data_IF_639616241367
#
_entry.id   IF_639616241367
#
_cell.length_a   1.000
_cell.length_b   1.000
_cell.length_c   1.000
_cell.angle_alpha   90.00
_cell.angle_beta   90.00
_cell.angle_gamma   90.00
#
_symmetry.space_group_name_H-M   'P 1'
#
loop_
_entity.id
_entity.type
_entity.pdbx_description
1 polymer ?
#
# COMPACT_ATOMS: atom_id res chain seq x y z
N UNK A 1 18.42 -0.71 -3.18
CA UNK A 1 17.31 -0.66 -2.76
C UNK A 1 16.11 -0.82 -3.86
N UNK A 2 15.11 -1.21 -4.12
CA UNK A 2 14.26 -1.38 -5.28
C UNK A 2 12.66 -0.32 -4.65
N UNK A 3 12.22 -0.22 -5.34
CA UNK A 3 10.72 0.43 -5.16
C UNK A 3 10.06 -0.58 -5.15
N UNK A 4 9.13 -1.10 -4.03
CA UNK A 4 8.32 -2.59 -4.70
C UNK A 4 6.64 -1.97 -4.71
N UNK A 5 5.88 -2.42 -5.80
CA UNK A 5 5.03 -1.71 -6.26
C UNK A 5 3.46 -2.78 -6.27
N UNK A 6 2.58 -2.77 -6.28
CA UNK A 6 1.73 -3.53 -6.26
C UNK A 6 0.77 -3.08 -7.66
N UNK A 7 0.33 -3.56 -8.45
CA UNK A 7 0.01 -3.18 -9.66
C UNK A 7 -1.42 -4.55 -9.87
N UNK A 8 -2.43 -4.04 -10.09
CA UNK A 8 -4.07 -4.34 -10.20
C UNK A 8 -4.68 -3.75 -10.83
N UNK A 9 -5.96 -4.27 -11.38
CA UNK A 9 -6.79 -4.79 -12.68
C UNK A 9 -8.16 -4.08 -11.62
N UNK A 10 -8.79 -2.50 -11.30
CA UNK A 10 -10.11 -2.69 -10.70
C UNK A 10 -10.78 -1.48 -11.37
N UNK A 11 -12.16 -1.89 -11.34
CA UNK A 11 -12.96 -1.27 -12.32
C UNK A 11 -12.62 -0.45 -13.46
N UNK A 12 -11.89 -1.32 -14.05
CA UNK A 12 -11.60 -1.08 -15.66
C UNK A 12 -10.68 -0.23 -15.64
N UNK A 13 -9.79 0.19 -14.87
CA UNK A 13 -8.64 0.62 -14.88
C UNK A 13 -7.31 -0.44 -13.78
N UNK A 14 -6.54 0.04 -15.09
CA UNK A 14 -5.20 -0.73 -14.00
C UNK A 14 -4.73 0.47 -13.28
N UNK A 15 -4.15 0.09 -11.88
CA UNK A 15 -3.84 0.94 -11.00
C UNK A 15 -2.49 0.66 -10.31
N UNK A 16 -1.34 1.39 -9.66
CA UNK A 16 -0.34 0.94 -9.18
C UNK A 16 -0.10 1.91 -7.65
N UNK A 17 0.00 1.44 -7.13
CA UNK A 17 0.63 1.94 -5.15
C UNK A 17 1.57 0.93 -4.79
N UNK A 18 2.03 1.26 -3.36
CA UNK A 18 2.81 0.62 -2.69
C UNK A 18 2.65 -0.01 -2.59
N UNK A 19 3.29 -1.52 -3.07
CA UNK A 19 3.28 -2.91 -2.12
C UNK A 19 2.77 -3.65 -0.64
N UNK A 20 3.20 -2.18 0.28
CA UNK A 20 2.65 -2.34 1.59
C UNK A 20 2.00 -0.95 2.22
N UNK A 21 1.72 -1.58 3.33
CA UNK A 21 0.57 -0.63 4.23
C UNK A 21 1.41 0.55 4.83
N UNK A 22 1.36 1.23 4.49
CA UNK A 22 1.78 2.48 5.91
C UNK A 22 1.44 2.12 7.18
N UNK A 23 0.55 1.92 7.32
CA UNK A 23 0.23 1.33 8.56
C UNK A 23 1.05 0.08 9.05
N UNK A 24 1.09 -0.52 8.62
CA UNK A 24 1.89 -1.92 9.01
C UNK A 24 2.60 -2.27 9.61
N UNK A 25 3.69 -0.94 10.14
CA UNK A 25 4.84 -0.60 10.97
C UNK A 25 5.44 -2.05 11.09
N UNK A 26 5.54 -2.92 12.09
CA UNK A 26 6.07 -3.77 12.19
C UNK A 26 5.87 -5.46 11.54
N UNK A 27 4.24 -5.57 10.96
CA UNK A 27 3.37 -6.77 10.15
C UNK A 27 4.51 -6.55 8.57
N UNK A 28 4.47 -7.70 7.96
CA UNK A 28 5.00 -7.93 6.56
C UNK A 28 4.04 -8.51 5.92
N UNK A 29 2.46 -7.89 5.61
CA UNK A 29 1.69 -8.99 5.05
C UNK A 29 1.81 -8.12 3.74
N UNK A 30 1.93 -6.84 3.64
CA UNK A 30 1.35 -6.06 2.23
C UNK A 30 -0.33 -6.17 2.49
N UNK A 31 -0.32 -5.30 0.92
CA UNK A 31 -1.64 -5.53 0.07
C UNK A 31 -2.23 -6.51 -0.54
N UNK A 32 -0.89 -7.47 -1.08
CA UNK A 32 -2.14 -8.82 -1.70
C UNK A 32 -2.99 -9.62 -1.45
N UNK A 33 -3.34 -9.57 -0.37
CA UNK A 33 -4.38 -10.30 0.57
C UNK A 33 -5.75 -8.85 0.88
N UNK A 34 -5.43 -8.05 0.59
CA UNK A 34 -6.16 -6.62 0.87
C UNK A 34 -7.62 -6.83 0.17
N UNK A 35 -8.41 -6.27 0.83
CA UNK A 35 -9.47 -5.88 0.33
C UNK A 35 -10.14 -4.46 -0.42
N UNK A 36 -10.19 -5.17 -1.37
CA UNK A 36 -10.86 -3.12 -2.37
C UNK A 36 -12.41 -3.04 -1.59
N UNK A 37 -12.67 -1.68 -1.53
CA UNK A 37 -14.11 -1.32 -0.82
C UNK A 37 -15.21 -1.00 -2.12
N UNK A 38 -15.94 -0.27 -2.16
CA UNK A 38 -16.83 0.08 -3.19
C UNK A 38 -16.57 1.29 -3.18
N UNK A 39 -16.30 2.26 -2.16
CA UNK A 39 -16.09 3.23 -2.31
C UNK A 39 -14.31 3.63 -2.98
N UNK A 40 -14.27 2.98 -3.75
CA UNK A 40 -12.63 2.97 -4.20
C UNK A 40 -11.25 3.09 -2.81
N UNK A 41 -11.54 2.48 -1.94
CA UNK A 41 -10.50 1.98 -1.30
C UNK A 41 -9.85 0.68 -0.52
N UNK A 42 -8.71 0.56 -0.17
CA UNK A 42 -8.28 -0.68 -0.04
C UNK A 42 -7.88 -0.66 1.51
N UNK A 43 -8.13 -1.88 2.07
CA UNK A 43 -8.34 -2.23 3.32
C UNK A 43 -6.77 -3.23 3.77
N UNK A 44 -6.08 -2.40 4.58
CA UNK A 44 -4.88 -3.55 5.08
C UNK A 44 -5.37 -4.74 5.85
N UNK A 45 -4.55 -5.61 5.78
CA UNK A 45 -4.89 -6.67 6.32
C UNK A 45 -4.99 -6.76 7.92
N UNK A 46 -3.58 -6.25 8.39
CA UNK A 46 -3.24 -6.61 9.33
C UNK A 46 -3.66 -5.75 10.48
N UNK A 47 -4.00 -4.53 9.85
CA UNK A 47 -4.04 -3.45 10.58
C UNK A 47 -5.78 -2.81 10.76
N UNK A 48 -6.54 -3.28 9.60
CA UNK A 48 -8.11 -2.75 9.06
C UNK A 48 -7.79 -1.47 8.92
N UNK A 49 -6.19 -0.74 8.51
CA UNK A 49 -6.92 0.86 8.14
C UNK A 49 -6.90 0.95 6.55
N UNK A 50 -7.64 1.89 6.23
CA UNK A 50 -8.46 2.02 5.17
C UNK A 50 -7.76 3.58 4.13
N UNK A 51 -7.32 3.04 2.80
CA UNK A 51 -6.54 3.86 2.43
C UNK A 51 -7.40 4.30 0.96
N UNK A 52 -6.88 5.54 0.22
CA UNK A 52 -8.11 5.95 -1.29
C UNK A 52 -7.04 5.52 -1.89
N UNK A 53 -7.67 4.73 -3.20
CA UNK A 53 -7.23 3.98 -4.25
C UNK A 53 -6.79 5.02 -5.11
N UNK A 54 -7.44 6.29 -4.95
CA UNK A 54 -6.85 7.45 -6.57
C UNK A 54 -5.63 8.56 -5.82
N UNK A 55 -5.77 8.91 -4.44
CA UNK A 55 -5.23 9.75 -3.54
C UNK A 55 -4.37 9.05 -2.97
N UNK A 56 -4.41 8.06 -2.40
CA UNK A 56 -3.53 7.39 -1.00
C UNK A 56 -4.20 8.09 0.09
N UNK A 57 -5.08 8.68 0.23
CA UNK A 57 -5.21 9.51 1.58
C UNK A 57 -5.71 8.76 2.65
N UNK A 58 -5.45 8.67 3.81
CA UNK A 58 -5.77 7.55 4.77
C UNK A 58 -7.36 8.14 5.41
N UNK A 59 -7.94 7.03 4.91
CA UNK A 59 -9.61 7.42 5.14
C UNK A 59 -10.10 7.10 6.57
N UNK A 60 -9.42 5.69 7.34
CA UNK A 60 -9.57 5.49 8.17
C UNK A 60 -8.19 4.88 8.83
N UNK A 61 -7.94 4.67 10.16
CA UNK A 61 -6.58 3.86 10.56
C UNK A 61 -6.59 3.74 12.13
N UNK A 62 -5.94 2.33 11.99
CA UNK A 62 -5.37 1.79 13.79
C UNK A 62 -4.96 2.73 14.57
N UNK A 63 -5.50 2.60 15.63
CA UNK A 63 -5.74 1.80 16.64
C UNK A 63 -7.41 2.50 16.69
N UNK A 64 -8.28 1.39 16.66
CA UNK A 64 -9.91 1.69 16.82
C UNK A 64 -10.50 2.27 18.16
N UNK A 65 -9.75 1.54 19.20
CA UNK A 65 -9.39 2.48 20.38
C UNK A 65 -9.39 3.76 20.72
N UNK A 66 -10.30 4.29 20.75
CA UNK A 66 -10.79 5.78 21.37
C UNK A 66 -9.25 6.65 21.66
N UNK A 67 -8.65 5.58 23.00
CA UNK A 67 -7.63 6.15 24.02
C UNK A 67 -6.47 6.71 23.18
N UNK A 68 -5.88 4.97 22.63
CA UNK A 68 -4.84 4.91 21.85
C UNK A 68 -4.92 6.21 20.69
N UNK A 69 -5.95 6.19 19.92
CA UNK A 69 -5.65 6.81 18.63
C UNK A 69 -5.94 8.44 19.03
N UNK A 70 -6.07 8.99 19.99
CA UNK A 70 -5.27 10.32 20.33
C UNK A 70 -4.09 10.34 20.93
N UNK A 71 -3.44 9.24 21.29
CA UNK A 71 -1.77 9.61 21.48
C UNK A 71 -1.14 8.71 20.39
N UNK A 72 -1.55 7.68 19.82
CA UNK A 72 -0.68 7.76 18.51
C UNK A 72 -0.93 8.74 17.64
N UNK A 73 0.16 8.73 17.11
CA UNK A 73 0.04 9.62 15.38
C UNK A 73 -0.52 8.89 14.40
N UNK A 74 -1.20 9.56 13.90
CA UNK A 74 -2.04 8.89 11.95
C UNK A 74 -0.21 8.80 11.29
N UNK A 75 -0.72 7.27 10.61
CA UNK A 75 0.55 6.83 9.28
C UNK A 75 0.20 7.98 8.22
N UNK A 76 0.74 7.93 7.39
CA UNK A 76 1.33 9.21 6.11
C UNK A 76 0.09 7.88 5.32
N UNK A 77 -0.06 9.17 4.19
CA UNK A 77 -1.30 8.65 2.99
C UNK A 77 0.13 7.23 2.28
N UNK A 78 -0.75 6.62 1.74
CA UNK A 78 -0.23 5.69 0.59
C UNK A 78 0.19 5.89 -0.73
N UNK A 79 1.68 5.30 -1.33
CA UNK A 79 1.88 6.14 -2.65
C UNK A 79 0.63 5.70 -3.73
N UNK A 80 0.17 6.77 -4.37
CA UNK A 80 -0.45 6.12 -5.83
C UNK A 80 0.24 6.37 -6.74
N UNK A 81 0.65 6.05 -7.62
CA UNK A 81 1.50 5.85 -9.20
C UNK A 81 0.34 5.96 -9.92
N UNK A 82 0.58 6.81 -11.25
CA UNK A 82 0.60 7.24 -12.29
C UNK A 82 0.68 6.05 -13.19
N UNK A 83 -0.10 5.53 -14.12
CA UNK A 83 0.09 4.16 -14.82
C UNK A 83 -0.86 5.10 -16.28
N UNK A 84 -0.07 4.62 -17.16
CA UNK A 84 -0.09 4.74 -18.69
C UNK A 84 -0.11 2.90 -19.18
N UNK A 85 -1.36 2.47 -20.24
CA UNK A 85 -1.29 1.88 -20.92
C UNK A 85 -0.98 2.42 -22.26
N UNK A 86 0.48 1.41 -23.50
CA UNK A 86 0.49 1.79 -24.34
C UNK A 86 1.55 1.01 -25.35
N UNK A 87 1.17 0.47 -26.66
CA UNK A 87 1.71 -0.24 -27.71
C UNK A 87 1.90 -1.88 -26.43
N UNK A 88 0.99 -2.38 -26.12
CA UNK A 88 0.91 -3.25 -25.25
C UNK A 88 1.63 -3.48 -23.74
N UNK A 89 1.99 -2.68 -23.62
CA UNK A 89 3.03 -2.32 -22.23
C UNK A 89 2.06 -1.19 -21.09
N UNK A 90 2.62 -2.12 -20.07
CA UNK A 90 1.96 -0.87 -18.63
C UNK A 90 3.20 -0.12 -18.08
N UNK A 91 3.40 1.25 -18.37
CA UNK A 91 3.88 2.02 -17.22
C UNK A 91 3.80 2.69 -16.48
N UNK A 92 4.58 2.64 -15.09
CA UNK A 92 4.52 3.01 -14.21
C UNK A 92 5.50 4.13 -13.92
N UNK A 93 4.60 5.59 -13.60
CA UNK A 93 5.93 6.64 -13.07
C UNK A 93 6.27 6.44 -12.09
N UNK A 94 7.82 6.66 -11.30
CA UNK A 94 8.00 6.29 -10.22
C UNK A 94 8.57 8.28 -10.11
N UNK A 95 8.01 9.14 -9.35
CA UNK A 95 8.18 10.34 -9.40
C UNK A 95 9.69 10.01 -8.31
N UNK A 96 10.38 11.45 -8.47
CA UNK A 96 11.52 11.28 -7.60
C UNK A 96 11.62 11.72 -6.27
N UNK A 97 10.44 12.39 -5.94
CA UNK A 97 10.10 12.51 -4.56
C UNK A 97 9.63 11.24 -3.78
N UNK A 98 8.85 10.17 -4.81
CA UNK A 98 8.27 9.09 -4.07
C UNK A 98 9.92 7.91 -4.15
N UNK A 99 10.77 8.22 -5.35
CA UNK A 99 11.46 7.28 -4.94
C UNK A 99 12.65 7.83 -3.93
N UNK A 100 12.80 9.11 -3.37
CA UNK A 100 13.47 9.65 -2.45
C UNK A 100 12.30 9.14 -0.60
N UNK A 101 11.88 9.37 -0.86
CA UNK A 101 10.80 8.82 0.01
C UNK A 101 10.80 7.29 0.48
N UNK A 102 10.92 6.39 -1.18
CA UNK A 102 10.79 4.83 -0.87
C UNK A 102 12.80 4.59 0.36
N UNK A 103 13.57 5.51 -0.22
CA UNK A 103 14.98 4.86 0.34
C UNK A 103 15.09 5.57 1.83
N UNK A 104 13.96 6.65 2.10
CA UNK A 104 14.01 7.01 3.37
C UNK A 104 13.11 6.22 4.19
N UNK A 105 11.95 5.07 3.95
CA UNK A 105 11.67 4.91 4.76
C UNK A 105 12.20 3.53 5.55
N UNK A 106 11.95 2.68 6.66
CA UNK A 106 12.85 1.71 7.67
C UNK A 106 12.37 0.52 6.48
N UNK A 107 13.36 -0.13 5.96
CA UNK A 107 12.80 -1.47 4.69
C UNK A 107 12.98 -3.04 6.22
N UNK A 108 11.87 -3.05 6.28
CA UNK A 108 11.61 -3.77 7.18
C UNK A 108 11.64 -5.18 6.57
N UNK A 109 12.05 -6.57 7.04
CA UNK A 109 12.13 -7.60 5.85
C UNK A 109 11.05 -8.21 6.21
N UNK A 110 9.91 -7.82 4.86
CA UNK A 110 8.30 -8.22 4.47
C UNK A 110 8.03 -7.38 3.50
N UNK A 111 7.12 -7.40 2.74
CA UNK A 111 6.36 -7.18 1.93
C UNK A 111 5.31 -8.51 1.29
N UNK A 112 4.06 -7.69 0.48
CA UNK A 112 3.28 -8.06 -0.40
C UNK A 112 3.72 -9.30 -1.15
N UNK A 113 3.02 -10.83 -0.51
CA UNK A 113 4.18 -12.26 -1.00
C UNK A 113 5.27 -12.42 -0.33
N UNK A 114 5.73 -11.54 0.53
CA UNK A 114 7.05 -12.35 0.92
C UNK A 114 7.42 -13.42 2.33
N UNK A 115 6.04 -14.17 2.64
CA UNK A 115 6.10 -14.57 3.46
C UNK A 115 6.57 -16.22 3.43
N UNK A 116 7.82 -16.32 4.10
CA UNK A 116 8.17 -17.61 4.37
C UNK A 116 7.03 -18.68 4.28
N UNK A 117 6.05 -18.60 4.81
CA UNK A 117 5.33 -19.56 4.93
C UNK A 117 3.87 -19.55 3.67
N UNK A 118 4.41 -19.30 2.45
CA UNK A 118 4.11 -19.81 0.97
C UNK A 118 4.52 -20.46 0.36
N UNK A 119 5.69 -21.21 1.06
CA UNK A 119 5.96 -22.13 0.10
C UNK A 119 5.34 -23.59 1.18
N UNK A 120 4.01 -23.89 0.14
CA UNK A 120 4.03 -25.03 -0.06
C UNK A 120 4.77 -26.02 -0.65
N UNK A 121 5.45 -27.07 -0.03
CA UNK A 121 6.32 -27.70 -0.84
C UNK A 121 5.36 -28.82 -0.16
#
# INVERSE_FOLDING_TARGET
>A
SGFDMMLFWYKNQIRAIESRSPAEGAYSEGFMNAKFTQDDSIICPSTMSEFDLNTGEVRSWYPTNTVLRKITPQCRPMDVFQVQVASGAIYVKLTPDAAAAAESRPNTDGGAGTSAEGNNV
#
